data_IF_763168793294
#
_entry.id   IF_763168793294
#
_cell.length_a   1.000
_cell.length_b   1.000
_cell.length_c   1.000
_cell.angle_alpha   90.00
_cell.angle_beta   90.00
_cell.angle_gamma   90.00
#
_symmetry.space_group_name_H-M   'P 1'
#
loop_
_entity.id
_entity.type
_entity.pdbx_description
1 polymer ?
#
# COMPACT_ATOMS: atom_id res chain seq x y z
N UNK A 1 -7.32 7.56 -0.98
CA UNK A 1 -6.70 6.81 0.10
C UNK A 1 -5.68 6.11 0.13
N UNK A 2 -4.17 6.29 -0.23
CA UNK A 2 -3.15 6.18 0.04
C UNK A 2 -2.70 7.78 0.38
N UNK A 3 -2.14 7.51 2.15
CA UNK A 3 -1.54 9.07 2.23
C UNK A 3 -0.01 8.47 2.23
N UNK A 4 1.02 9.46 2.16
CA UNK A 4 2.66 9.44 2.48
C UNK A 4 2.73 8.85 4.02
N UNK A 5 3.97 7.71 4.29
CA UNK A 5 3.78 7.29 5.55
C UNK A 5 2.69 6.66 6.38
N UNK A 6 1.51 6.61 5.35
CA UNK A 6 0.83 5.47 5.51
C UNK A 6 1.15 4.14 5.61
N UNK A 7 0.29 3.07 5.86
CA UNK A 7 0.22 1.98 5.10
C UNK A 7 -0.39 1.27 4.17
N UNK A 8 0.12 0.41 3.53
CA UNK A 8 -0.82 -0.10 2.72
C UNK A 8 -0.34 -1.69 2.37
N UNK A 9 -1.28 -2.81 2.18
CA UNK A 9 -1.21 -4.31 2.32
C UNK A 9 -1.32 -4.61 0.74
N UNK A 10 -0.25 -5.17 0.34
CA UNK A 10 -0.27 -5.49 -1.02
C UNK A 10 0.52 -7.40 -0.68
N UNK A 11 -0.83 -8.18 -1.61
CA UNK A 11 -1.00 -9.18 -1.63
C UNK A 11 -0.75 -9.52 -0.66
N UNK A 12 -1.60 -9.02 0.42
CA UNK A 12 -1.90 -9.28 2.27
C UNK A 12 -0.41 -8.63 3.12
N UNK A 13 0.76 -8.25 2.12
CA UNK A 13 1.84 -8.17 2.87
C UNK A 13 1.69 -6.17 3.36
N UNK A 14 2.12 -6.09 4.55
CA UNK A 14 1.77 -4.78 5.15
C UNK A 14 2.82 -3.79 4.64
N UNK A 15 3.27 -3.50 4.35
CA UNK A 15 4.46 -2.13 3.90
C UNK A 15 3.52 -0.55 4.32
N UNK A 16 4.80 0.39 4.64
CA UNK A 16 5.08 1.56 4.54
C UNK A 16 5.01 2.25 2.79
N UNK A 17 3.82 3.36 3.03
CA UNK A 17 4.04 4.01 1.67
C UNK A 17 5.59 5.19 1.80
N UNK A 18 6.19 5.08 0.83
CA UNK A 18 7.25 6.22 0.53
C UNK A 18 6.24 7.46 0.40
N UNK A 19 6.08 7.35 -1.12
CA UNK A 19 5.87 9.08 -2.19
C UNK A 19 4.34 8.18 -2.48
N UNK A 20 3.77 9.17 -2.77
CA UNK A 20 2.15 8.95 -3.91
C UNK A 20 2.78 10.06 -4.78
N UNK A 21 2.12 9.81 -5.96
CA UNK A 21 2.30 10.69 -7.56
C UNK A 21 1.20 10.45 -8.32
N UNK A 22 0.16 11.08 -8.52
CA UNK A 22 -1.28 10.59 -8.69
C UNK A 22 -1.51 9.59 -8.60
N UNK A 23 -1.53 8.68 -9.74
CA UNK A 23 -2.24 6.81 -9.66
C UNK A 23 -0.76 6.10 -9.46
N UNK A 24 0.24 6.79 -9.06
CA UNK A 24 1.13 5.94 -8.52
C UNK A 24 1.66 6.24 -7.25
N UNK A 25 2.30 4.87 -6.78
CA UNK A 25 2.86 4.78 -5.52
C UNK A 25 4.24 4.12 -5.22
N UNK A 26 5.35 4.37 -4.36
CA UNK A 26 5.90 3.46 -4.09
C UNK A 26 5.78 3.00 -2.60
N UNK A 27 6.63 2.03 -2.49
CA UNK A 27 6.82 1.30 -1.03
C UNK A 27 8.17 0.82 -0.34
N UNK A 28 8.58 0.59 0.54
CA UNK A 28 10.15 0.49 1.24
C UNK A 28 9.89 -0.76 1.39
N UNK A 29 11.14 -1.91 0.86
CA UNK A 29 11.13 -3.05 1.55
C UNK A 29 12.34 -3.51 1.41
N UNK A 30 12.04 -3.92 2.85
CA UNK A 30 13.54 -4.54 3.65
C UNK A 30 14.21 -6.05 2.68
N UNK A 31 15.59 -6.43 2.92
CA UNK A 31 15.74 -7.28 2.23
C UNK A 31 14.74 -8.70 2.72
N UNK A 32 14.44 -9.07 4.16
CA UNK A 32 13.89 -10.18 4.39
C UNK A 32 12.47 -10.07 3.78
N UNK A 33 11.81 -9.17 3.83
CA UNK A 33 10.39 -9.33 3.01
C UNK A 33 10.36 -9.64 1.69
N UNK A 34 11.27 -9.44 0.79
CA UNK A 34 11.28 -9.30 -0.20
C UNK A 34 11.78 -11.00 -0.47
N UNK A 35 12.49 -11.39 0.47
CA UNK A 35 12.90 -12.44 0.34
C UNK A 35 12.09 -13.71 0.58
N UNK A 36 11.24 -13.20 2.06
CA UNK A 36 10.10 -14.59 2.51
C UNK A 36 8.90 -13.93 2.18
N UNK A 37 8.41 -13.69 1.01
CA UNK A 37 6.96 -12.65 0.20
C UNK A 37 7.09 -13.55 -0.83
N UNK A 38 6.35 -13.69 -1.53
CA UNK A 38 5.77 -13.68 -2.94
C UNK A 38 6.25 -12.26 -4.26
N UNK A 39 6.95 -11.34 -3.30
CA UNK A 39 7.27 -10.04 -3.95
C UNK A 39 8.91 -10.19 -4.86
N UNK A 40 9.63 -11.30 -4.91
CA UNK A 40 10.43 -11.81 -5.17
C UNK A 40 10.13 -12.35 -6.31
N UNK A 41 9.02 -12.97 -6.88
CA UNK A 41 8.76 -13.69 -7.96
C UNK A 41 8.18 -12.80 -8.74
N UNK A 42 7.49 -11.23 -8.33
CA UNK A 42 6.87 -10.57 -8.76
C UNK A 42 7.81 -9.47 -10.19
N UNK A 43 7.20 -9.56 -11.31
CA UNK A 43 7.86 -8.72 -12.27
C UNK A 43 6.97 -7.10 -12.66
N UNK A 44 7.41 -6.45 -13.26
CA UNK A 44 6.80 -5.35 -13.53
C UNK A 44 5.67 -5.72 -14.55
N UNK A 45 4.40 -5.15 -14.41
CA UNK A 45 3.46 -5.50 -15.19
C UNK A 45 2.39 -6.91 -14.37
N UNK A 46 3.09 -7.25 -13.57
CA UNK A 46 2.22 -7.97 -12.67
C UNK A 46 0.92 -7.60 -11.64
N UNK A 47 -0.04 -7.94 -12.14
CA UNK A 47 -1.14 -7.31 -10.51
C UNK A 47 -1.39 -8.27 -9.33
N UNK A 48 -1.48 -7.27 -8.45
CA UNK A 48 -1.52 -7.49 -7.06
C UNK A 48 -2.64 -7.14 -6.77
N UNK A 49 -3.19 -7.64 -5.24
CA UNK A 49 -4.31 -7.22 -4.43
C UNK A 49 -3.83 -6.13 -3.86
N UNK A 50 -4.70 -4.99 -3.85
CA UNK A 50 -4.27 -3.46 -3.12
C UNK A 50 -5.40 -3.32 -1.69
N UNK A 51 -4.87 -3.61 -0.51
CA UNK A 51 -5.94 -3.18 0.47
C UNK A 51 -5.15 -2.03 1.19
N UNK A 52 -6.34 -0.53 1.10
CA UNK A 52 -5.69 0.65 1.95
C UNK A 52 -6.32 0.10 2.98
N UNK A 53 -5.47 1.53 3.77
CA UNK A 53 -5.55 1.40 5.28
C UNK A 53 -7.19 1.40 5.56
N UNK A 54 -7.57 0.89 6.62
CA UNK A 54 -8.92 0.60 7.53
C UNK A 54 -8.85 2.28 7.64
N UNK A 55 -8.15 2.71 8.85
CA UNK A 55 -8.08 4.21 9.42
C UNK A 55 -8.52 4.81 8.48
N UNK A 56 -8.06 4.75 7.10
CA UNK A 56 -8.42 5.62 6.30
C UNK A 56 -9.67 5.87 5.49
N UNK A 57 -10.73 4.61 5.75
CA UNK A 57 -12.01 4.53 5.96
C UNK A 57 -12.72 5.07 6.63
N UNK A 58 -12.38 4.74 8.11
CA UNK A 58 -12.67 5.00 9.01
C UNK A 58 -12.79 6.63 9.55
N UNK A 59 -11.79 7.23 9.20
CA UNK A 59 -11.34 8.95 8.99
C UNK A 59 -12.91 9.45 7.96
N UNK A 60 -12.49 9.08 6.90
CA UNK A 60 -13.64 9.29 5.67
C UNK A 60 -15.21 9.05 6.53
N UNK A 61 -15.46 7.94 6.85
CA UNK A 61 -16.89 7.83 7.49
C UNK A 61 -17.36 9.08 8.73
N UNK A 62 -16.24 8.81 9.41
CA UNK A 62 -16.52 9.90 10.86
C UNK A 62 -16.05 11.36 10.33
N UNK A 63 -15.70 11.87 8.98
CA UNK A 63 -15.41 13.11 8.74
C UNK A 63 -16.54 13.83 7.65
N UNK A 64 -17.08 12.52 7.11
CA UNK A 64 -18.46 12.87 6.18
C UNK A 64 -17.57 13.49 4.81
N UNK A 65 -16.60 13.83 4.64
CA UNK A 65 -15.67 13.98 3.78
C UNK A 65 -15.45 13.20 2.81
N UNK A 66 -16.32 12.85 1.58
CA UNK A 66 -16.35 12.37 0.32
C UNK A 66 -15.30 13.20 -0.50
N UNK A 67 -14.04 12.15 -0.85
CA UNK A 67 -13.20 12.34 -1.91
C UNK A 67 -13.32 12.84 -3.47
#
# INVERSE_FOLDING_TARGET
YLVPKGCVAIDGISLTIGRVEGRKFNVWIIPHTYEVTTLRDRKAGDKVNLECDLLAKYVEKMTGVKK
#
